data_IF_511329453216
#
_entry.id   IF_511329453216
#
_cell.length_a   1.000
_cell.length_b   1.000
_cell.length_c   1.000
_cell.angle_alpha   90.00
_cell.angle_beta   90.00
_cell.angle_gamma   90.00
#
_symmetry.space_group_name_H-M   'P 1'
#
loop_
_entity.id
_entity.type
_entity.pdbx_description
1 polymer ?
#
# COMPACT_ATOMS: atom_id res chain seq x y z
N UNK A 1 31.05 12.92 -20.85
CA UNK A 1 30.89 13.58 -19.31
C UNK A 1 29.72 13.67 -18.67
N UNK A 2 28.23 14.43 -19.70
CA UNK A 2 27.41 14.92 -19.08
C UNK A 2 26.50 13.72 -19.32
N UNK A 3 26.79 12.25 -19.34
CA UNK A 3 25.74 11.18 -19.00
C UNK A 3 26.03 10.40 -17.93
N UNK A 4 27.42 11.15 -16.95
CA UNK A 4 27.79 10.50 -15.73
C UNK A 4 27.19 11.58 -14.57
N UNK A 5 27.15 13.14 -15.02
CA UNK A 5 26.37 13.54 -14.11
C UNK A 5 24.60 13.18 -14.00
N UNK A 6 23.76 12.56 -14.88
CA UNK A 6 22.79 12.76 -14.95
C UNK A 6 22.29 11.35 -14.33
N UNK A 7 23.41 10.57 -14.10
CA UNK A 7 23.24 9.07 -13.26
C UNK A 7 23.00 9.54 -12.33
N UNK A 8 24.26 10.34 -11.25
CA UNK A 8 24.27 10.65 -10.02
C UNK A 8 23.56 11.70 -9.56
N UNK A 9 22.94 12.37 -10.04
CA UNK A 9 21.86 13.21 -9.46
C UNK A 9 20.14 12.22 -9.32
N UNK A 10 19.79 11.35 -10.77
CA UNK A 10 19.04 10.55 -10.51
C UNK A 10 19.37 9.91 -9.69
N UNK A 11 20.24 8.84 -8.75
CA UNK A 11 20.74 8.07 -7.77
C UNK A 11 20.51 8.41 -6.70
N UNK A 12 21.01 9.79 -6.37
CA UNK A 12 20.75 10.60 -5.32
C UNK A 12 19.10 11.07 -4.84
N UNK A 13 18.56 11.40 -6.20
CA UNK A 13 17.33 11.68 -5.87
C UNK A 13 16.62 10.36 -5.34
N UNK A 14 16.70 9.62 -6.36
CA UNK A 14 15.67 8.12 -5.85
C UNK A 14 16.32 7.56 -4.02
N UNK A 15 17.51 8.22 -3.69
CA UNK A 15 17.95 7.50 -1.85
C UNK A 15 17.06 8.39 -1.29
N UNK A 16 17.45 9.99 -1.99
CA UNK A 16 16.57 10.94 -0.91
C UNK A 16 14.72 10.41 -0.55
N UNK A 17 13.97 9.94 -1.80
CA UNK A 17 12.69 9.32 -2.12
C UNK A 17 12.80 7.72 -1.11
N UNK A 18 13.38 6.91 -0.91
CA UNK A 18 13.71 5.36 -0.10
C UNK A 18 13.72 5.90 1.20
N UNK A 19 14.69 6.94 1.53
CA UNK A 19 15.24 7.12 2.74
C UNK A 19 14.23 7.70 3.56
N UNK A 20 13.64 9.29 2.81
CA UNK A 20 12.31 9.77 3.55
C UNK A 20 11.59 8.94 3.47
N UNK A 21 10.95 7.34 2.79
CA UNK A 21 9.77 6.33 2.98
C UNK A 21 10.05 5.66 4.04
N UNK A 22 11.19 5.22 4.01
CA UNK A 22 11.65 4.40 5.07
C UNK A 22 11.50 5.04 6.58
N UNK A 23 12.38 6.11 6.58
CA UNK A 23 11.88 7.33 7.73
C UNK A 23 10.31 7.20 8.29
N UNK A 24 9.88 7.96 6.94
CA UNK A 24 7.95 7.79 7.16
C UNK A 24 7.20 6.48 7.51
N UNK A 25 8.04 5.35 7.26
CA UNK A 25 7.71 3.98 7.83
C UNK A 25 7.66 3.36 9.28
N UNK A 26 9.28 3.79 9.76
CA UNK A 26 9.46 3.55 11.19
C UNK A 26 9.13 4.53 12.04
N UNK A 27 8.36 5.58 11.59
CA UNK A 27 7.78 6.79 12.71
C UNK A 27 6.62 5.75 13.58
N UNK A 28 5.58 5.31 12.65
CA UNK A 28 4.23 4.50 13.32
C UNK A 28 5.01 3.07 13.14
N UNK A 29 6.31 2.50 13.08
CA UNK A 29 6.34 1.55 13.74
C UNK A 29 6.83 1.28 15.47
N UNK A 30 7.80 2.21 15.42
CA UNK A 30 8.62 2.79 16.80
C UNK A 30 7.01 2.99 17.63
N UNK A 31 6.11 4.06 17.25
CA UNK A 31 4.83 4.44 17.95
C UNK A 31 3.87 3.13 18.42
N UNK A 32 4.05 2.20 17.84
CA UNK A 32 3.12 1.08 18.07
C UNK A 32 3.30 0.73 19.57
N UNK A 33 5.00 0.65 19.67
CA UNK A 33 5.44 -0.10 21.39
C UNK A 33 4.92 0.73 22.33
N UNK A 34 4.18 2.11 21.63
CA UNK A 34 3.82 2.82 22.80
C UNK A 34 2.08 2.47 22.94
N UNK A 35 1.42 2.91 21.47
CA UNK A 35 0.13 2.91 21.15
C UNK A 35 -0.59 1.78 21.69
N UNK A 36 -0.22 0.60 21.22
CA UNK A 36 -0.26 -0.91 21.44
C UNK A 36 -0.51 -0.82 23.38
N UNK A 37 -0.03 -0.45 24.48
CA UNK A 37 -0.24 -0.27 25.50
C UNK A 37 -1.14 0.46 25.54
N UNK A 38 -1.68 1.51 25.20
CA UNK A 38 -2.65 2.41 25.13
C UNK A 38 -4.24 2.27 24.94
N UNK A 39 -4.52 1.41 23.64
CA UNK A 39 -5.43 1.21 23.05
C UNK A 39 -5.47 -0.17 23.56
N UNK A 40 -6.70 -0.67 22.97
CA UNK A 40 -7.07 -2.09 23.13
C UNK A 40 -7.01 -2.58 21.93
N UNK A 41 -7.14 -3.80 21.77
CA UNK A 41 -7.26 -5.11 20.56
C UNK A 41 -8.10 -4.52 19.83
N UNK A 42 -9.30 -4.39 20.13
CA UNK A 42 -10.68 -3.75 19.77
C UNK A 42 -10.44 -2.11 18.66
N UNK A 43 -9.88 -1.59 19.54
CA UNK A 43 -9.55 -0.19 18.91
C UNK A 43 -8.48 -0.50 17.72
N UNK A 44 -7.88 -1.17 18.03
CA UNK A 44 -7.04 -1.30 16.47
C UNK A 44 -7.61 -2.18 15.70
N UNK A 45 -8.72 -3.08 16.06
CA UNK A 45 -9.51 -3.99 14.58
C UNK A 45 -10.38 -2.70 14.04
N UNK A 46 -11.23 -1.93 14.83
CA UNK A 46 -11.96 -0.71 14.75
C UNK A 46 -11.52 -0.22 13.02
N UNK A 47 -10.10 0.39 14.01
CA UNK A 47 -8.87 1.37 13.13
C UNK A 47 -8.34 0.56 11.63
N UNK A 48 -8.35 -0.62 11.94
CA UNK A 48 -7.71 -1.73 10.87
C UNK A 48 -9.20 -1.77 9.55
N UNK A 49 -10.00 -1.77 10.08
CA UNK A 49 -11.26 -1.67 9.25
C UNK A 49 -11.55 -0.24 8.57
N UNK A 50 -11.16 0.84 9.32
CA UNK A 50 -11.24 2.00 8.54
C UNK A 50 -10.54 2.32 8.06
N UNK A 51 -9.38 1.36 8.06
CA UNK A 51 -8.13 2.21 7.13
C UNK A 51 -7.86 1.06 5.75
N UNK A 52 -8.84 -0.38 6.11
CA UNK A 52 -8.77 -0.99 4.87
C UNK A 52 -9.65 -0.11 4.17
N UNK A 53 -11.25 -0.02 4.53
CA UNK A 53 -11.92 0.99 3.52
C UNK A 53 -11.13 2.06 2.87
N UNK A 54 -10.55 2.80 3.80
CA UNK A 54 -9.92 4.18 3.28
C UNK A 54 -9.19 4.12 2.14
N UNK A 55 -8.19 2.79 2.10
CA UNK A 55 -7.55 2.80 1.03
C UNK A 55 -8.44 2.09 0.03
N UNK A 56 -9.62 1.16 -0.14
CA UNK A 56 -10.13 1.26 -1.30
C UNK A 56 -10.87 2.67 -2.17
N UNK A 57 -11.06 3.07 -1.12
CA UNK A 57 -11.95 4.49 -1.19
C UNK A 57 -10.95 5.52 -2.20
N UNK A 58 -9.78 5.50 -1.53
CA UNK A 58 -8.89 6.34 -1.97
C UNK A 58 -8.70 6.02 -3.68
N UNK A 59 -8.66 4.97 -4.23
CA UNK A 59 -8.62 4.51 -5.48
C UNK A 59 -9.94 5.15 -6.19
N UNK A 60 -11.19 5.21 -6.05
CA UNK A 60 -12.21 5.98 -6.74
C UNK A 60 -12.04 7.24 -7.00
N UNK A 61 -11.55 8.08 -5.94
CA UNK A 61 -12.02 9.41 -5.51
C UNK A 61 -10.87 10.00 -6.66
N UNK A 62 -9.91 9.68 -7.45
CA UNK A 62 -9.53 10.52 -8.96
C UNK A 62 -9.97 9.47 -9.80
N UNK A 63 -10.13 8.65 -9.61
CA UNK A 63 -10.28 7.58 -10.72
C UNK A 63 -8.78 7.06 -11.50
N UNK A 64 -7.79 7.43 -10.77
CA UNK A 64 -6.56 7.12 -11.24
C UNK A 64 -5.97 8.14 -12.09
N UNK A 65 -6.68 9.28 -12.23
CA UNK A 65 -5.77 10.56 -13.31
C UNK A 65 -5.04 10.83 -12.32
N UNK A 66 -4.71 11.16 -11.35
CA UNK A 66 -3.27 11.52 -10.65
C UNK A 66 -2.58 11.29 -10.91
N UNK A 67 -2.35 9.47 -11.67
CA UNK A 67 -1.23 9.13 -12.41
C UNK A 67 -0.51 9.75 -13.68
N UNK A 68 -1.49 10.10 -14.78
CA UNK A 68 -1.18 10.92 -15.47
C UNK A 68 -0.93 12.42 -15.41
N UNK A 69 -0.54 12.88 -14.37
CA UNK A 69 -0.33 15.00 -13.65
C UNK A 69 1.51 14.41 -14.45
N UNK A 70 1.78 13.42 -14.52
CA UNK A 70 3.16 13.87 -14.82
C UNK A 70 3.62 13.28 -16.23
N UNK A 71 2.76 13.02 -17.13
CA UNK A 71 2.45 12.22 -18.89
C UNK A 71 2.81 13.74 -19.89
N UNK A 72 1.98 14.91 -19.39
CA UNK A 72 2.01 15.70 -20.20
C UNK A 72 3.47 16.74 -20.50
N UNK A 73 3.90 17.23 -21.60
CA UNK A 73 5.26 17.68 -21.49
C UNK A 73 5.19 18.66 -21.34
N UNK A 74 3.80 19.60 -21.42
CA UNK A 74 3.15 21.00 -21.14
C UNK A 74 2.97 21.21 -20.08
N UNK A 75 2.63 22.56 -18.78
CA UNK A 75 2.62 22.47 -17.42
C UNK A 75 1.16 22.87 -17.90
N UNK A 76 0.27 23.82 -18.41
CA UNK A 76 -0.77 24.00 -19.34
C UNK A 76 -2.16 22.35 -18.91
N UNK A 77 -1.05 21.66 -19.64
CA UNK A 77 -2.10 20.46 -19.77
C UNK A 77 -1.84 20.18 -18.08
N UNK A 78 -0.51 19.34 -17.79
CA UNK A 78 -0.57 18.78 -16.43
C UNK A 78 -1.55 19.95 -15.48
N UNK A 79 -1.44 20.81 -15.52
CA UNK A 79 -2.19 21.81 -14.35
C UNK A 79 -3.41 21.51 -14.04
N UNK A 80 -4.20 21.03 -15.81
CA UNK A 80 -5.83 21.07 -16.15
C UNK A 80 -5.79 19.35 -15.76
N UNK A 81 -5.07 18.08 -15.95
CA UNK A 81 -5.29 16.94 -15.44
C UNK A 81 -5.13 17.24 -13.79
N UNK A 82 -4.41 17.70 -13.24
CA UNK A 82 -4.15 17.83 -11.68
C UNK A 82 -5.33 18.07 -11.12
N UNK A 83 -6.29 19.35 -11.76
CA UNK A 83 -7.76 19.86 -11.41
C UNK A 83 -8.31 18.94 -11.49
N UNK A 84 -8.30 18.53 -12.83
CA UNK A 84 -9.65 17.62 -13.07
C UNK A 84 -9.43 16.40 -11.88
N UNK A 85 -8.56 15.98 -11.35
CA UNK A 85 -8.35 14.97 -10.55
C UNK A 85 -8.66 15.02 -8.84
N UNK A 86 -8.09 16.49 -8.85
CA UNK A 86 -9.03 17.00 -7.51
C UNK A 86 -10.21 17.53 -7.69
N UNK A 87 -11.10 17.83 -8.52
CA UNK A 87 -12.49 17.96 -9.00
C UNK A 87 -12.62 16.49 -8.75
N UNK A 88 -12.36 15.58 -9.39
CA UNK A 88 -13.09 14.49 -9.17
C UNK A 88 -13.24 13.52 -7.52
N UNK A 89 -11.88 13.89 -6.82
CA UNK A 89 -11.51 13.62 -5.60
C UNK A 89 -12.65 14.51 -4.87
N UNK A 90 -13.26 15.36 -4.79
CA UNK A 90 -13.84 16.44 -4.02
C UNK A 90 -15.42 16.07 -4.36
N UNK A 91 -15.64 15.61 -5.25
CA UNK A 91 -17.22 15.37 -5.92
C UNK A 91 -17.38 14.17 -4.89
N UNK A 92 -16.31 13.06 -5.48
CA UNK A 92 -16.56 11.51 -4.91
C UNK A 92 -16.69 11.75 -3.32
N UNK A 93 -15.90 12.53 -2.43
CA UNK A 93 -15.73 12.86 -1.09
C UNK A 93 -17.08 13.77 -1.02
N UNK A 94 -17.84 14.24 -1.18
CA UNK A 94 -19.32 14.83 -1.20
C UNK A 94 -19.90 13.79 -1.27
N UNK A 95 -20.28 12.88 -2.69
CA UNK A 95 -20.99 11.77 -2.89
C UNK A 95 -21.08 10.85 -1.78
N UNK A 96 -19.82 10.34 -1.03
CA UNK A 96 -20.02 9.49 0.01
C UNK A 96 -20.09 10.11 1.38
N UNK A 97 -19.80 11.00 1.45
CA UNK A 97 -20.20 12.06 2.53
C UNK A 97 -22.16 11.73 3.09
N UNK A 98 -22.33 12.42 1.55
CA UNK A 98 -23.91 12.08 1.37
C UNK A 98 -24.51 10.57 1.67
N UNK A 99 -23.98 9.95 0.68
CA UNK A 99 -23.94 8.22 1.16
C UNK A 99 -24.06 8.06 2.57
N UNK A 100 -23.08 8.05 3.36
CA UNK A 100 -22.76 8.14 5.02
C UNK A 100 -24.12 8.99 5.53
N UNK A 101 -24.50 9.62 5.68
CA UNK A 101 -25.62 10.79 6.13
C UNK A 101 -26.67 10.06 6.27
N UNK A 102 -26.80 9.64 5.06
CA UNK A 102 -28.40 8.69 5.08
C UNK A 102 -28.24 7.14 5.32
N UNK A 103 -27.42 6.79 5.55
CA UNK A 103 -26.99 4.77 5.04
C UNK A 103 -26.29 4.75 6.27
N UNK A 104 -25.28 5.22 7.31
CA UNK A 104 -24.31 4.67 8.28
C UNK A 104 -24.52 3.91 8.84
N UNK A 105 -25.76 3.59 9.18
CA UNK A 105 -26.17 2.44 10.18
C UNK A 105 -26.02 1.68 9.09
N UNK A 106 -26.62 1.57 7.60
CA UNK A 106 -26.87 -0.33 7.03
C UNK A 106 -25.04 -0.66 6.82
N UNK A 107 -24.87 0.96 6.73
CA UNK A 107 -23.24 0.98 5.82
C UNK A 107 -22.21 0.09 7.29
N UNK A 108 -22.63 0.44 8.49
CA UNK A 108 -21.80 -0.08 9.83
C UNK A 108 -21.96 -1.65 9.79
N UNK A 109 -23.49 -2.15 9.81
CA UNK A 109 -24.03 -3.38 9.89
C UNK A 109 -23.39 -4.34 8.91
N UNK A 110 -23.38 -4.06 7.38
CA UNK A 110 -22.16 -4.31 5.91
C UNK A 110 -21.00 -4.62 6.32
N UNK A 111 -20.32 -3.79 6.89
CA UNK A 111 -18.82 -3.54 6.72
C UNK A 111 -18.62 -4.89 8.03
N UNK A 112 -19.76 -5.02 9.38
CA UNK A 112 -19.44 -4.84 10.65
C UNK A 112 -18.71 -4.17 11.99
N UNK A 113 -18.64 -2.52 11.06
CA UNK A 113 -17.84 -2.13 11.86
C UNK A 113 -18.79 -1.33 13.45
N UNK A 114 -17.99 -1.87 14.28
CA UNK A 114 -18.53 -1.99 15.79
C UNK A 114 -19.07 -0.66 16.09
N UNK A 115 -20.64 -0.48 16.60
CA UNK A 115 -21.28 0.69 16.69
C UNK A 115 -20.57 2.32 17.70
N UNK A 116 -20.20 1.54 18.30
CA UNK A 116 -19.73 2.46 19.21
C UNK A 116 -18.47 3.59 18.95
N UNK A 117 -17.93 3.19 17.72
CA UNK A 117 -17.60 3.95 16.57
C UNK A 117 -17.93 4.67 15.56
N UNK A 118 -18.65 4.17 15.05
CA UNK A 118 -19.93 4.59 14.14
C UNK A 118 -19.67 5.98 13.36
N UNK A 119 -19.43 6.82 14.39
CA UNK A 119 -19.38 8.24 14.51
C UNK A 119 -17.80 8.48 13.57
N UNK A 120 -16.79 7.90 13.77
CA UNK A 120 -15.69 7.90 12.80
C UNK A 120 -15.94 7.67 11.63
N UNK A 121 -16.76 6.99 11.45
CA UNK A 121 -17.19 6.43 9.80
C UNK A 121 -17.39 7.77 8.62
N UNK A 122 -17.95 8.93 9.65
CA UNK A 122 -17.97 10.48 8.93
C UNK A 122 -16.80 10.58 8.93
N UNK A 123 -15.80 10.58 9.31
CA UNK A 123 -14.19 10.78 9.22
C UNK A 123 -13.53 10.37 7.72
N UNK A 124 -14.50 9.32 7.12
CA UNK A 124 -13.59 8.38 6.35
C UNK A 124 -13.52 9.25 5.17
N UNK A 125 -14.86 9.99 4.38
CA UNK A 125 -14.96 11.05 3.05
C UNK A 125 -13.66 11.97 3.28
N UNK A 126 -13.73 12.54 4.38
CA UNK A 126 -12.34 13.32 4.46
C UNK A 126 -11.18 12.83 4.24
N UNK A 127 -10.86 11.64 5.02
CA UNK A 127 -9.20 11.42 4.76
C UNK A 127 -9.48 11.01 3.39
N UNK A 128 -10.24 10.27 2.66
CA UNK A 128 -10.22 9.94 1.56
C UNK A 128 -9.89 10.67 0.63
N UNK A 129 -10.21 12.20 0.79
CA UNK A 129 -10.29 13.33 -0.06
C UNK A 129 -8.83 14.15 0.06
N UNK A 130 -8.42 14.03 1.52
CA UNK A 130 -7.17 14.45 1.90
C UNK A 130 -5.97 13.84 1.60
N UNK A 131 -6.26 12.50 1.68
CA UNK A 131 -5.36 11.41 1.02
C UNK A 131 -5.11 11.62 0.00
N UNK A 132 -6.00 11.38 -0.86
CA UNK A 132 -5.93 11.78 -2.59
C UNK A 132 -5.57 13.34 -2.99
N UNK A 133 -6.16 14.11 -2.18
CA UNK A 133 -5.27 15.38 -2.86
C UNK A 133 -4.12 15.54 -2.29
N UNK A 134 -3.29 14.67 -1.33
CA UNK A 134 -2.01 14.55 -0.99
C UNK A 134 -1.29 14.06 -1.97
N UNK A 135 -1.69 12.52 -2.62
CA UNK A 135 -1.51 11.69 -4.02
C UNK A 135 -1.38 12.75 -5.26
N UNK A 136 -2.03 13.54 -5.39
CA UNK A 136 -2.20 14.09 -6.57
C UNK A 136 -0.99 15.48 -6.57
N UNK A 137 -1.15 16.38 -5.68
CA UNK A 137 0.00 17.29 -4.74
C UNK A 137 1.73 16.49 -5.45
N UNK A 138 1.64 15.06 -5.11
CA UNK A 138 2.62 14.30 -4.91
C UNK A 138 3.21 14.24 -6.37
N UNK A 139 2.48 13.87 -7.01
CA UNK A 139 2.59 13.45 -8.38
C UNK A 139 2.99 14.62 -9.04
N UNK A 140 2.68 16.49 -8.70
CA UNK A 140 2.97 17.30 -9.40
C UNK A 140 4.16 17.69 -8.80
N UNK A 141 4.89 17.60 -7.38
CA UNK A 141 6.28 17.58 -6.99
C UNK A 141 7.42 16.36 -7.80
N UNK A 142 6.75 15.36 -8.22
CA UNK A 142 7.64 14.56 -8.69
C UNK A 142 7.80 14.88 -10.12
N UNK A 143 7.07 15.02 -10.91
CA UNK A 143 7.25 15.65 -12.36
C UNK A 143 7.92 17.08 -12.21
N UNK A 144 7.80 17.65 -11.06
CA UNK A 144 8.95 18.95 -10.91
C UNK A 144 10.28 18.72 -10.22
N UNK A 145 10.53 17.26 -10.21
CA UNK A 145 11.75 16.41 -9.26
C UNK A 145 11.99 17.17 -7.90
N UNK A 146 11.04 17.20 -7.00
CA UNK A 146 10.78 18.13 -5.96
C UNK A 146 10.77 16.38 -5.10
N UNK A 147 11.69 15.92 -4.93
CA UNK A 147 11.72 14.52 -4.08
C UNK A 147 12.20 14.39 -2.93
N UNK A 148 13.18 15.74 -2.41
CA UNK A 148 13.00 16.18 -1.06
C UNK A 148 11.84 17.04 -0.24
N UNK A 149 10.94 17.58 -1.20
CA UNK A 149 10.03 17.86 -1.08
C UNK A 149 8.96 16.66 -0.07
N UNK A 150 8.40 15.98 -1.50
CA UNK A 150 8.10 14.45 -1.16
C UNK A 150 8.08 13.83 -0.26
N UNK A 151 9.32 13.72 0.24
CA UNK A 151 9.94 12.68 1.16
C UNK A 151 9.47 13.53 2.78
N UNK A 152 9.55 14.61 2.83
CA UNK A 152 9.49 15.17 3.84
C UNK A 152 7.64 15.01 4.22
N UNK A 153 6.76 15.86 3.28
CA UNK A 153 5.53 15.44 3.66
C UNK A 153 5.30 14.37 4.07
N UNK A 154 5.88 13.21 3.56
CA UNK A 154 5.67 11.32 4.58
C UNK A 154 5.97 11.47 5.76
N UNK A 155 7.13 12.63 5.68
CA UNK A 155 7.27 12.10 7.30
C UNK A 155 6.60 13.00 8.28
N UNK A 156 6.08 14.53 7.34
CA UNK A 156 5.42 15.51 8.81
C UNK A 156 4.12 14.51 8.83
N UNK A 157 3.30 13.57 7.96
CA UNK A 157 2.07 13.13 7.72
C UNK A 157 2.06 12.24 9.16
N UNK A 158 3.55 10.78 9.44
CA UNK A 158 3.50 9.84 9.89
C UNK A 158 3.71 10.88 11.35
N UNK A 159 4.28 11.73 11.76
CA UNK A 159 4.80 12.83 12.66
C UNK A 159 3.54 13.33 13.52
N UNK A 160 2.56 14.24 12.51
CA UNK A 160 1.30 14.62 13.38
C UNK A 160 0.59 13.68 13.32
N UNK A 161 0.21 12.62 12.83
CA UNK A 161 -0.65 11.47 12.90
C UNK A 161 -0.12 10.98 14.54
N UNK A 162 0.95 10.57 14.29
CA UNK A 162 1.57 9.50 15.52
C UNK A 162 1.46 10.80 17.14
N UNK A 163 1.57 11.94 17.02
CA UNK A 163 1.56 12.58 18.15
C UNK A 163 0.22 13.16 18.02
N UNK A 164 -0.59 13.04 18.01
CA UNK A 164 -2.10 13.12 17.41
C UNK A 164 -2.37 11.86 18.39
N UNK A 165 -2.69 10.86 17.99
CA UNK A 165 -2.81 9.34 18.18
C UNK A 165 -1.99 9.24 20.07
N UNK A 166 -0.94 9.66 20.16
CA UNK A 166 -0.38 9.67 21.59
C UNK A 166 -0.91 10.57 22.53
N UNK A 167 -1.11 11.55 22.10
CA UNK A 167 -2.11 12.87 22.94
C UNK A 167 -3.51 12.74 23.16
N UNK A 168 -3.95 12.24 22.05
CA UNK A 168 -5.69 11.74 22.85
C UNK A 168 -5.44 10.26 23.00
N UNK A 169 -4.74 9.61 23.10
CA UNK A 169 -4.76 8.37 23.67
C UNK A 169 -5.37 7.85 24.81
N UNK A 170 -5.25 9.27 25.84
CA UNK A 170 -5.64 9.05 26.99
C UNK A 170 -7.60 9.59 27.32
N UNK A 171 -7.92 9.98 26.32
CA UNK A 171 -9.07 10.29 26.25
C UNK A 171 -10.33 9.48 25.71
N UNK A 172 -9.41 8.35 24.85
CA UNK A 172 -10.15 7.43 24.38
C UNK A 172 -9.99 6.97 23.09
N UNK A 173 -10.30 6.09 22.71
CA UNK A 173 -10.21 5.10 21.21
C UNK A 173 -10.03 6.50 19.86
N UNK A 174 -10.81 7.52 20.11
CA UNK A 174 -10.87 8.71 18.78
C UNK A 174 -9.51 8.98 18.82
N UNK A 175 -8.48 8.77 19.16
CA UNK A 175 -6.98 9.10 18.83
C UNK A 175 -6.73 8.60 17.87
N UNK A 176 -6.91 7.34 17.40
CA UNK A 176 -6.76 6.33 16.29
C UNK A 176 -6.81 7.25 15.34
N UNK A 177 -8.46 7.34 15.03
CA UNK A 177 -8.82 7.87 13.52
C UNK A 177 -8.51 9.33 13.43
N UNK A 178 -8.79 10.46 14.50
CA UNK A 178 -8.87 11.69 14.44
C UNK A 178 -6.68 12.24 13.97
N UNK A 179 -6.31 11.06 15.00
CA UNK A 179 -4.60 11.02 14.12
C UNK A 179 -4.60 10.81 12.76
N UNK A 180 -5.08 9.60 12.21
CA UNK A 180 -5.00 9.80 10.91
C UNK A 180 -5.83 10.63 9.89
N UNK A 181 -6.76 11.57 10.17
CA UNK A 181 -7.46 12.43 9.77
C UNK A 181 -5.91 13.81 10.32
N UNK A 182 -5.56 13.99 11.17
CA UNK A 182 -4.48 15.15 11.03
C UNK A 182 -3.18 15.15 10.13
N UNK A 183 -2.86 13.56 10.23
CA UNK A 183 -1.86 13.32 9.79
C UNK A 183 -1.94 13.70 8.11
N UNK A 184 -3.52 13.24 7.67
CA UNK A 184 -3.75 13.54 6.44
C UNK A 184 -3.65 14.75 5.91
N UNK A 185 -4.49 16.05 6.98
CA UNK A 185 -4.44 16.91 6.85
C UNK A 185 -3.04 17.93 6.98
N UNK A 186 -1.85 17.86 7.64
CA UNK A 186 -0.83 18.02 7.75
C UNK A 186 0.28 18.10 6.26
N UNK A 187 -0.38 16.69 5.95
CA UNK A 187 0.27 16.21 4.59
C UNK A 187 -0.32 16.91 3.37
N UNK A 188 -0.98 17.45 3.37
CA UNK A 188 -2.21 18.25 2.31
C UNK A 188 -1.39 19.59 2.53
N UNK A 189 -1.47 20.22 3.52
CA UNK A 189 -1.02 21.27 4.11
C UNK A 189 0.60 21.76 3.85
N UNK A 190 1.13 21.06 3.97
CA UNK A 190 2.69 21.02 3.51
C UNK A 190 2.94 21.07 2.25
N UNK A 191 2.62 19.83 1.67
CA UNK A 191 2.43 19.62 0.31
C UNK A 191 2.03 20.68 -0.51
N UNK A 192 0.80 21.26 -0.47
CA UNK A 192 0.33 23.22 -0.61
C UNK A 192 1.22 23.74 -0.51
N UNK A 193 2.25 24.03 0.65
CA UNK A 193 3.24 25.09 1.09
C UNK A 193 4.30 24.79 0.25
N UNK A 194 4.93 23.70 0.01
CA UNK A 194 5.88 23.44 -0.85
C UNK A 194 5.94 23.59 -2.19
N UNK A 195 4.10 23.43 -2.70
CA UNK A 195 4.46 24.06 -4.23
C UNK A 195 4.50 25.40 -4.35
N UNK A 196 3.49 26.37 -3.67
CA UNK A 196 3.32 27.79 -3.28
C UNK A 196 5.04 28.14 -3.65
N UNK A 197 5.86 27.78 -2.70
CA UNK A 197 7.39 28.25 -2.72
C UNK A 197 8.20 27.71 -3.46
N UNK A 198 7.55 26.62 -3.73
CA UNK A 198 9.14 26.06 -4.92
C UNK A 198 8.68 26.09 -6.40
N UNK A 199 7.24 25.85 -6.81
CA UNK A 199 6.50 25.19 -8.12
C UNK A 199 5.54 25.97 -8.07
N UNK A 200 5.13 26.80 -8.24
CA UNK A 200 4.22 27.73 -8.22
C UNK A 200 3.17 27.07 -9.42
N UNK A 201 1.96 27.05 -9.30
CA UNK A 201 0.41 26.23 -9.92
C UNK A 201 -0.05 27.67 -10.37
N UNK A 202 -0.21 27.80 -11.63
CA UNK A 202 -0.80 29.06 -12.20
C UNK A 202 -2.41 28.84 -12.55
N UNK A 203 -2.71 28.90 -11.33
CA UNK A 203 -4.19 29.17 -11.28
C UNK A 203 -5.17 29.95 -12.56
N UNK A 204 -4.67 30.57 -13.50
CA UNK A 204 -5.14 30.96 -14.54
C UNK A 204 -5.41 30.24 -15.40
N UNK A 205 -4.35 29.39 -15.87
CA UNK A 205 -4.23 28.24 -17.19
C UNK A 205 -5.44 27.43 -17.09
N UNK A 206 -6.31 27.36 -15.74
CA UNK A 206 -7.21 26.22 -15.55
C UNK A 206 -8.54 26.93 -16.25
N UNK A 207 -9.11 25.55 -17.35
CA UNK A 207 -10.43 25.55 -17.58
C UNK A 207 -11.09 24.92 -18.08
N UNK A 208 -12.54 24.75 -17.86
CA UNK A 208 -13.63 23.29 -17.76
C UNK A 208 -13.20 22.89 -18.90
N UNK A 209 -13.30 23.76 -20.29
CA UNK A 209 -12.68 23.31 -21.88
C UNK A 209 -11.67 22.26 -21.81
N UNK A 210 -10.50 22.88 -21.03
CA UNK A 210 -9.24 21.82 -20.90
C UNK A 210 -9.01 20.57 -20.41
N UNK A 211 -9.97 20.58 -19.08
CA UNK A 211 -10.36 19.80 -18.30
C UNK A 211 -11.04 18.73 -18.37
N UNK A 212 -12.37 18.58 -19.57
CA UNK A 212 -12.62 18.21 -20.63
C UNK A 212 -11.59 16.95 -21.44
N UNK A 213 -11.21 18.11 -22.27
CA UNK A 213 -10.19 17.63 -23.27
C UNK A 213 -9.03 16.53 -22.73
N UNK A 214 -8.32 16.87 -21.34
CA UNK A 214 -7.66 15.91 -20.63
C UNK A 214 -8.27 14.46 -20.22
N UNK A 215 -9.35 14.84 -19.75
CA UNK A 215 -10.23 13.89 -19.86
C UNK A 215 -10.16 12.53 -20.27
N UNK A 216 -10.85 13.37 -21.65
CA UNK A 216 -10.97 12.39 -22.72
C UNK A 216 -9.40 11.96 -23.44
N UNK A 217 -8.07 12.38 -23.23
CA UNK A 217 -7.27 12.49 -23.73
C UNK A 217 -6.52 11.19 -22.69
N UNK A 218 -6.53 11.23 -21.66
CA UNK A 218 -6.29 10.12 -20.91
C UNK A 218 -7.14 9.25 -19.94
N UNK A 219 -8.56 8.84 -20.59
CA UNK A 219 -9.41 7.92 -20.38
C UNK A 219 -8.95 6.68 -20.04
N UNK A 220 -7.86 6.56 -21.06
CA UNK A 220 -7.41 5.03 -20.33
C UNK A 220 -6.79 4.93 -18.96
N UNK A 221 -6.76 5.50 -18.04
CA UNK A 221 -6.51 5.44 -16.75
C UNK A 221 -7.54 5.20 -16.45
N UNK A 222 -8.81 5.32 -16.28
CA UNK A 222 -9.83 4.72 -15.49
C UNK A 222 -10.59 3.74 -16.03
N UNK A 223 -10.42 3.26 -17.48
CA UNK A 223 -10.77 2.32 -18.14
C UNK A 223 -9.98 1.12 -17.89
N UNK A 224 -8.63 1.52 -17.87
CA UNK A 224 -7.93 0.19 -18.01
C UNK A 224 -6.66 -0.27 -16.34
N UNK A 225 -6.36 1.36 -15.65
CA UNK A 225 -6.14 0.87 -14.84
C UNK A 225 -6.72 0.86 -13.09
N UNK A 226 -8.34 1.38 -13.19
CA UNK A 226 -9.03 1.23 -11.69
C UNK A 226 -8.85 0.15 -11.54
N UNK A 227 -9.76 -1.08 -12.68
CA UNK A 227 -10.42 -2.26 -12.54
C UNK A 227 -9.36 -3.05 -11.94
N UNK A 228 -7.42 -3.10 -11.93
CA UNK A 228 -6.85 -3.98 -11.83
C UNK A 228 -6.40 -3.49 -10.64
N UNK A 229 -6.38 -2.56 -10.63
CA UNK A 229 -5.77 -1.67 -9.28
C UNK A 229 -7.10 -2.05 -8.00
N UNK A 230 -8.24 -2.16 -8.57
CA UNK A 230 -9.19 -2.29 -7.30
C UNK A 230 -9.23 -3.94 -6.87
N UNK A 231 -9.07 -4.54 -8.25
CA UNK A 231 -8.96 -5.77 -7.94
C UNK A 231 -7.57 -5.97 -6.58
N UNK A 232 -6.74 -6.28 -7.15
CA UNK A 232 -6.05 -6.26 -6.20
C UNK A 232 -5.81 -5.40 -4.71
N UNK A 233 -6.42 -4.17 -4.57
CA UNK A 233 -6.72 -4.16 -3.06
C UNK A 233 -7.61 -4.43 -2.71
N UNK A 234 -8.76 -4.93 -3.17
CA UNK A 234 -9.64 -5.79 -2.54
C UNK A 234 -9.11 -7.29 -2.36
N UNK A 235 -8.40 -7.82 -2.51
CA UNK A 235 -7.70 -9.46 -2.78
C UNK A 235 -6.91 -9.00 -0.92
N UNK A 236 -5.99 -8.19 -1.29
CA UNK A 236 -5.65 -7.45 -0.17
C UNK A 236 -6.05 -7.85 1.19
N UNK A 237 -7.19 -6.87 0.99
CA UNK A 237 -7.82 -6.65 2.12
C UNK A 237 -9.30 -7.56 2.67
N UNK A 238 -9.30 -8.16 1.80
CA UNK A 238 -10.65 -8.88 1.72
C UNK A 238 -10.84 -10.44 3.15
N UNK A 239 -9.83 -10.65 2.93
CA UNK A 239 -9.43 -11.96 4.73
C UNK A 239 -9.34 -11.21 5.48
N UNK A 240 -9.20 -9.77 5.82
CA UNK A 240 -8.80 -8.74 7.03
C UNK A 240 -10.52 -8.48 6.86
N UNK A 241 -11.00 -8.54 6.53
CA UNK A 241 -12.64 -8.21 6.20
C UNK A 241 -13.35 -8.97 6.73
N UNK A 242 -12.85 -10.14 6.24
CA UNK A 242 -13.70 -11.52 6.75
C UNK A 242 -13.60 -11.60 8.03
N UNK A 243 -12.34 -12.14 8.52
CA UNK A 243 -12.05 -12.47 9.54
C UNK A 243 -12.73 -11.50 10.85
N UNK A 244 -12.73 -9.99 10.45
CA UNK A 244 -13.86 -9.11 11.01
C UNK A 244 -15.52 -9.39 11.42
N UNK A 245 -15.68 -9.84 9.87
CA UNK A 245 -17.00 -10.39 9.73
C UNK A 245 -17.95 -11.51 10.59
N UNK A 246 -16.91 -12.71 10.18
CA UNK A 246 -17.29 -13.82 11.11
C UNK A 246 -16.72 -14.89 12.46
N UNK A 247 -15.73 -13.40 13.09
CA UNK A 247 -15.17 -13.71 14.14
C UNK A 247 -15.54 -12.50 15.04
N UNK A 248 -14.42 -11.84 15.53
CA UNK A 248 -14.73 -10.40 16.23
C UNK A 248 -13.53 -9.14 15.80
N UNK A 249 -14.11 -8.42 16.20
CA UNK A 249 -12.94 -6.85 15.92
C UNK A 249 -11.88 -7.04 16.50
N UNK A 250 -11.56 -7.53 18.48
CA UNK A 250 -10.61 -7.64 18.84
C UNK A 250 -9.92 -8.75 18.03
N UNK A 251 -9.67 -9.79 17.49
CA UNK A 251 -9.21 -11.10 16.99
C UNK A 251 -8.39 -10.15 15.43
N UNK A 252 -9.04 -9.29 15.13
CA UNK A 252 -8.78 -8.25 13.89
C UNK A 252 -7.48 -7.33 14.40
N UNK A 253 -7.51 -6.74 15.63
CA UNK A 253 -7.01 -6.15 15.88
C UNK A 253 -5.38 -7.17 16.61
N UNK A 254 -5.42 -8.29 17.00
CA UNK A 254 -4.15 -8.74 17.15
C UNK A 254 -3.59 -9.52 15.95
N UNK A 255 -4.41 -9.84 14.82
CA UNK A 255 -3.81 -9.85 13.56
C UNK A 255 -3.10 -8.40 12.79
N UNK A 256 -4.18 -7.51 12.81
CA UNK A 256 -3.28 -6.24 12.42
C UNK A 256 -2.27 -5.78 13.03
N UNK A 257 -1.75 -6.43 14.30
CA UNK A 257 -0.34 -6.41 14.60
C UNK A 257 0.72 -7.20 14.18
N UNK A 258 -0.15 -8.56 13.94
CA UNK A 258 0.70 -9.29 13.26
C UNK A 258 1.14 -9.28 11.89
N UNK A 259 0.12 -8.33 11.41
CA UNK A 259 0.44 -8.53 9.72
C UNK A 259 1.53 -7.37 9.30
N UNK A 260 1.25 -6.05 10.65
CA UNK A 260 2.25 -4.52 10.95
C UNK A 260 3.50 -5.49 10.55
N UNK A 261 4.04 -6.18 12.14
CA UNK A 261 5.16 -6.66 12.56
C UNK A 261 6.05 -7.35 11.19
N UNK A 262 5.11 -8.95 10.53
CA UNK A 262 5.83 -9.44 10.11
C UNK A 262 5.42 -8.62 8.01
N UNK A 263 4.98 -7.86 7.94
CA UNK A 263 5.00 -7.19 6.74
C UNK A 263 5.67 -5.70 6.44
N UNK A 264 6.30 -4.89 7.22
CA UNK A 264 7.10 -3.84 7.05
C UNK A 264 8.39 -4.15 6.79
N UNK A 265 9.92 -5.17 7.84
CA UNK A 265 10.43 -5.00 7.67
C UNK A 265 10.80 -5.69 6.22
N UNK A 266 10.37 -6.59 5.67
CA UNK A 266 10.01 -7.88 4.64
C UNK A 266 9.81 -6.50 3.35
N UNK A 267 9.06 -5.42 3.63
CA UNK A 267 8.47 -4.93 2.04
C UNK A 267 9.84 -3.96 1.66
N UNK A 268 10.58 -3.40 3.42
CA UNK A 268 11.49 -2.38 2.76
C UNK A 268 12.27 -3.12 1.86
N UNK A 269 12.86 -4.63 2.03
CA UNK A 269 13.87 -5.24 1.16
C UNK A 269 13.55 -5.35 -0.57
N UNK A 270 12.48 -6.07 -0.35
CA UNK A 270 11.72 -6.38 -1.30
C UNK A 270 11.15 -5.17 -2.06
N UNK A 271 10.94 -3.95 -1.68
CA UNK A 271 11.20 -2.78 -2.55
C UNK A 271 12.55 -2.16 -3.33
N UNK A 272 13.03 -2.60 -2.18
CA UNK A 272 14.52 -2.35 -2.44
C UNK A 272 15.54 -3.39 -3.65
N UNK A 273 15.14 -4.36 -3.64
CA UNK A 273 15.66 -5.48 -4.52
C UNK A 273 14.88 -5.38 -5.79
N UNK A 274 13.27 -5.31 -5.53
CA UNK A 274 12.76 -5.23 -7.03
C UNK A 274 13.05 -4.35 -7.89
N UNK A 275 13.62 -3.28 -7.52
CA UNK A 275 13.93 -2.04 -8.41
C UNK A 275 15.44 -2.44 -9.01
N UNK A 276 16.47 -2.85 -8.11
CA UNK A 276 17.92 -3.64 -8.73
C UNK A 276 17.38 -4.30 -9.65
N UNK A 277 16.64 -5.28 -9.60
CA UNK A 277 16.23 -6.54 -10.37
C UNK A 277 15.36 -5.73 -11.51
N UNK A 278 14.61 -5.18 -12.00
CA UNK A 278 13.91 -4.28 -12.76
C UNK A 278 15.36 -3.68 -13.70
N UNK A 279 16.26 -2.92 -13.06
CA UNK A 279 17.25 -2.47 -13.39
C UNK A 279 18.53 -3.12 -14.55
N UNK A 280 19.11 -4.13 -13.77
CA UNK A 280 19.65 -5.11 -14.14
C UNK A 280 18.93 -6.36 -15.14
N UNK A 281 17.77 -6.95 -14.82
CA UNK A 281 16.94 -7.60 -15.37
C UNK A 281 17.12 -6.65 -16.92
N UNK A 282 16.89 -5.84 -17.04
CA UNK A 282 16.05 -4.81 -18.48
C UNK A 282 17.54 -4.56 -19.27
N UNK A 283 18.57 -4.14 -18.42
CA UNK A 283 20.10 -4.35 -18.95
C UNK A 283 20.21 -5.07 -19.53
N UNK A 284 20.76 -6.16 -18.78
CA UNK A 284 20.67 -7.65 -19.61
C UNK A 284 19.75 -8.13 -20.37
N UNK A 285 18.51 -8.12 -20.65
CA UNK A 285 17.91 -7.99 -21.81
C UNK A 285 18.18 -7.10 -22.93
N UNK A 286 18.28 -5.90 -23.18
CA UNK A 286 18.61 -5.21 -23.79
C UNK A 286 20.15 -5.38 -24.79
N UNK A 287 21.23 -6.09 -23.58
CA UNK A 287 22.48 -6.07 -24.14
C UNK A 287 22.57 -7.79 -24.84
N UNK A 288 21.47 -8.78 -24.71
CA UNK A 288 21.28 -10.02 -25.13
C UNK A 288 21.81 -10.87 -24.05
N UNK A 289 21.99 -10.61 -23.04
CA UNK A 289 22.48 -11.58 -21.76
C UNK A 289 21.88 -12.01 -21.19
N UNK A 290 22.53 -13.42 -20.18
CA UNK A 290 21.80 -14.35 -19.50
C UNK A 290 21.24 -13.35 -18.04
N UNK A 291 19.93 -13.40 -17.39
CA UNK A 291 19.71 -13.38 -16.29
C UNK A 291 19.88 -14.43 -14.91
N UNK A 292 19.98 -15.37 -15.54
CA UNK A 292 20.10 -16.66 -14.31
C UNK A 292 20.40 -16.13 -13.05
N UNK A 293 22.16 -15.93 -13.29
CA UNK A 293 22.83 -15.98 -12.83
C UNK A 293 22.22 -14.50 -11.35
N UNK A 294 22.07 -13.19 -11.73
CA UNK A 294 21.48 -12.46 -10.56
C UNK A 294 20.24 -13.15 -9.74
N UNK A 295 18.99 -13.23 -10.73
CA UNK A 295 18.11 -14.30 -10.34
C UNK A 295 18.38 -15.29 -8.66
N UNK A 296 19.15 -16.14 -9.55
CA UNK A 296 19.67 -17.45 -8.89
C UNK A 296 20.40 -16.88 -7.37
N UNK A 297 21.24 -15.67 -7.04
CA UNK A 297 21.89 -15.34 -6.05
C UNK A 297 20.91 -14.66 -5.27
N UNK A 298 19.78 -13.67 -5.86
CA UNK A 298 18.95 -12.26 -4.90
C UNK A 298 18.12 -13.76 -4.55
N UNK A 299 17.82 -15.02 -5.49
CA UNK A 299 16.26 -15.86 -4.61
C UNK A 299 17.34 -16.89 -3.24
N UNK A 300 18.64 -16.82 -3.68
CA UNK A 300 19.09 -17.69 -2.08
C UNK A 300 19.10 -16.01 -0.80
N UNK A 301 19.43 -15.18 -1.33
CA UNK A 301 18.98 -13.69 -0.43
C UNK A 301 17.91 -13.90 0.32
N UNK A 302 17.33 -13.88 -0.69
CA UNK A 302 15.46 -14.02 -0.13
C UNK A 302 15.40 -15.17 0.56
N UNK A 303 15.80 -16.30 -0.08
CA UNK A 303 15.26 -17.47 1.15
C UNK A 303 16.08 -17.26 2.69
N UNK A 304 17.23 -17.21 2.99
CA UNK A 304 18.05 -17.19 3.59
C UNK A 304 16.85 -16.31 4.59
N UNK A 305 16.77 -15.24 4.36
CA UNK A 305 16.16 -14.08 5.11
C UNK A 305 14.73 -14.50 5.71
N UNK A 306 13.89 -15.07 4.58
CA UNK A 306 12.60 -16.15 4.74
C UNK A 306 13.05 -17.33 6.14
N UNK A 307 13.86 -17.91 6.00
CA UNK A 307 14.26 -19.02 6.57
C UNK A 307 14.35 -18.40 8.22
N UNK A 308 15.32 -17.45 7.87
CA UNK A 308 15.54 -16.63 9.60
C UNK A 308 14.48 -15.85 9.77
N UNK A 309 13.84 -16.10 9.24
CA UNK A 309 12.24 -15.00 9.77
C UNK A 309 11.30 -15.89 10.22
N UNK A 310 11.17 -17.33 9.62
CA UNK A 310 10.21 -18.83 9.79
C UNK A 310 10.89 -19.16 11.25
N UNK A 311 12.00 -19.28 11.30
CA UNK A 311 13.09 -19.44 12.84
C UNK A 311 12.77 -18.94 13.77
N UNK A 312 12.95 -17.47 13.73
CA UNK A 312 12.41 -16.31 15.12
C UNK A 312 11.19 -16.92 15.32
N UNK A 313 10.09 -16.38 14.44
CA UNK A 313 8.87 -16.03 14.60
C UNK A 313 8.59 -17.69 15.45
N UNK A 314 8.43 -19.21 15.03
CA UNK A 314 8.59 -20.34 15.39
C UNK A 314 8.39 -20.17 16.69
N UNK A 315 9.84 -19.57 17.12
CA UNK A 315 10.86 -20.20 18.53
C UNK A 315 10.12 -19.28 19.47
N UNK A 316 10.19 -18.12 18.95
CA UNK A 316 10.21 -16.49 20.14
C UNK A 316 8.69 -15.89 19.68
N UNK A 317 7.82 -16.17 18.95
CA UNK A 317 7.19 -15.09 18.60
C UNK A 317 5.78 -14.70 20.00
N UNK A 318 5.17 -15.53 20.32
CA UNK A 318 4.42 -15.24 21.56
C UNK A 318 5.22 -14.34 23.05
N UNK A 319 6.39 -14.67 23.24
CA UNK A 319 7.53 -13.97 24.38
C UNK A 319 7.73 -12.57 23.84
N UNK A 320 8.31 -12.46 21.81
CA UNK A 320 8.34 -11.33 21.72
C UNK A 320 7.43 -10.22 21.51
N UNK A 321 6.39 -10.77 21.16
CA UNK A 321 4.73 -10.34 21.42
C UNK A 321 4.27 -9.74 22.06
N UNK A 322 4.69 -10.41 23.68
CA UNK A 322 3.86 -10.04 24.92
C UNK A 322 5.62 -9.20 25.42
N UNK A 323 6.07 -9.07 25.68
CA UNK A 323 7.47 -8.52 26.16
C UNK A 323 7.88 -6.85 25.31
N UNK A 324 7.43 -7.03 23.85
CA UNK A 324 7.73 -5.89 23.46
C UNK A 324 6.38 -4.85 23.57
N UNK A 325 5.19 -5.33 22.87
CA UNK A 325 3.87 -4.48 22.81
C UNK A 325 3.17 -4.74 24.13
N UNK A 326 3.27 -5.39 24.91
CA UNK A 326 2.70 -5.91 26.49
C UNK A 326 2.01 -6.88 26.04
N UNK A 327 1.63 -8.33 27.78
CA UNK A 327 0.90 -9.57 27.76
C UNK A 327 -0.04 -9.79 26.71
N UNK A 328 -0.86 -8.92 26.54
CA UNK A 328 -2.57 -9.18 25.98
C UNK A 328 -1.94 -9.08 24.73
N UNK A 329 -0.65 -9.14 23.91
CA UNK A 329 -0.81 -9.53 22.64
C UNK A 329 0.72 -10.56 21.98
N UNK A 330 0.02 -11.22 23.44
CA UNK A 330 1.17 -12.78 23.10
C UNK A 330 -0.13 -13.66 22.05
N UNK A 331 -1.31 -13.45 21.74
CA UNK A 331 -2.27 -14.09 20.78
C UNK A 331 -1.48 -13.61 19.45
N UNK A 332 -1.47 -12.40 19.47
CA UNK A 332 -0.71 -11.91 17.71
C UNK A 332 0.94 -12.94 17.73
N UNK A 333 1.42 -13.22 18.69
CA UNK A 333 2.73 -14.14 18.43
C UNK A 333 2.35 -15.23 17.99
N UNK A 334 1.01 -16.05 18.49
CA UNK A 334 0.29 -17.00 18.19
C UNK A 334 -0.06 -16.98 16.49
N UNK A 335 -0.91 -16.20 16.17
CA UNK A 335 -1.36 -15.99 15.07
C UNK A 335 -0.20 -15.62 13.89
N UNK A 336 0.93 -14.72 14.46
CA UNK A 336 2.33 -14.55 13.61
C UNK A 336 2.93 -16.40 13.27
N UNK A 337 2.88 -17.08 13.67
CA UNK A 337 3.51 -18.04 13.65
C UNK A 337 2.64 -19.19 12.35
N UNK A 338 1.22 -18.73 12.46
CA UNK A 338 0.15 -19.36 10.89
C UNK A 338 0.85 -18.58 9.72
N UNK A 339 0.67 -17.34 10.02
CA UNK A 339 0.53 -16.23 8.72
C UNK A 339 2.08 -15.54 8.14
N UNK A 340 3.33 -16.20 9.00
CA UNK A 340 4.61 -15.65 8.54
C UNK A 340 4.93 -16.54 7.04
N UNK A 341 4.39 -17.93 7.16
CA UNK A 341 4.55 -18.21 5.60
C UNK A 341 4.31 -17.62 4.29
N UNK A 342 2.92 -17.05 4.59
CA UNK A 342 1.83 -15.94 3.89
C UNK A 342 2.78 -15.02 3.39
N UNK A 343 3.45 -14.23 5.23
CA UNK A 343 3.93 -12.54 4.29
C UNK A 343 5.72 -13.62 3.16
N UNK A 344 5.60 -14.23 4.32
CA UNK A 344 7.59 -14.87 3.34
C UNK A 344 7.65 -14.98 2.02
N UNK A 345 6.33 -15.83 1.62
CA UNK A 345 6.38 -16.41 0.20
C UNK A 345 5.69 -14.82 -0.29
N UNK A 346 5.10 -13.95 0.08
CA UNK A 346 4.81 -12.68 -0.77
C UNK A 346 5.95 -11.79 -1.11
N UNK A 347 6.66 -12.04 0.26
CA UNK A 347 7.99 -11.15 0.09
C UNK A 347 9.13 -11.49 -1.23
N UNK A 348 8.88 -12.98 -1.09
CA UNK A 348 9.78 -13.11 -2.48
C UNK A 348 9.05 -13.33 -4.07
N UNK A 349 7.42 -13.23 -3.90
CA UNK A 349 6.59 -13.28 -5.13
C UNK A 349 6.97 -11.03 -5.21
N UNK A 350 7.08 -10.43 -4.53
CA UNK A 350 6.58 -9.01 -4.51
C UNK A 350 8.45 -8.57 -4.99
N UNK A 351 9.48 -8.91 -4.50
CA UNK A 351 10.41 -9.30 -4.78
C UNK A 351 10.89 -9.30 -6.74
N UNK A 352 10.40 -10.61 -6.89
CA UNK A 352 10.28 -10.99 -8.08
C UNK A 352 9.49 -10.29 -9.15
N UNK A 353 8.24 -9.50 -8.72
CA UNK A 353 7.11 -9.32 -9.74
C UNK A 353 7.43 -8.02 -10.91
N UNK A 354 8.78 -7.14 -10.60
CA UNK A 354 9.32 -6.31 -11.78
C UNK A 354 9.67 -7.03 -12.96
N UNK A 355 10.22 -8.24 -12.57
CA UNK A 355 10.99 -8.83 -13.96
C UNK A 355 9.66 -9.20 -15.02
N UNK A 356 8.32 -9.65 -14.54
CA UNK A 356 7.24 -9.53 -15.69
C UNK A 356 7.43 -8.26 -16.38
N UNK A 357 7.89 -6.88 -15.91
CA UNK A 357 7.51 -5.62 -16.29
C UNK A 357 8.83 -5.60 -16.98
N UNK A 358 10.32 -6.40 -16.84
CA UNK A 358 11.00 -5.65 -17.60
C UNK A 358 11.46 -6.87 -18.62
N UNK A 359 10.76 -7.97 -18.46
CA UNK A 359 10.58 -8.79 -19.66
C UNK A 359 9.62 -8.20 -20.39
N UNK A 360 8.65 -7.43 -20.17
CA UNK A 360 7.52 -7.18 -20.99
C UNK A 360 6.49 -8.49 -21.16
N UNK A 361 6.45 -9.09 -20.15
CA UNK A 361 5.59 -9.97 -20.05
C UNK A 361 4.36 -10.15 -18.98
N UNK A 362 3.93 -8.77 -18.95
CA UNK A 362 2.58 -8.54 -17.99
C UNK A 362 1.55 -9.06 -18.15
N UNK A 363 1.05 -9.29 -19.32
CA UNK A 363 0.13 -9.80 -19.30
C UNK A 363 -0.25 -11.32 -18.58
N UNK A 364 1.07 -12.02 -18.52
CA UNK A 364 1.23 -13.25 -17.71
C UNK A 364 0.62 -13.15 -16.25
N UNK A 365 1.41 -11.86 -15.54
CA UNK A 365 1.30 -11.45 -14.20
C UNK A 365 -0.52 -11.01 -14.08
N UNK A 366 -0.88 -9.92 -14.71
CA UNK A 366 -2.33 -9.73 -14.45
C UNK A 366 -3.31 -11.11 -14.85
N UNK A 367 -2.74 -12.42 -15.29
CA UNK A 367 -3.83 -13.77 -15.28
C UNK A 367 -3.96 -14.09 -14.04
N UNK A 368 -2.01 -14.05 -13.65
CA UNK A 368 -1.77 -14.68 -11.81
C UNK A 368 -2.84 -14.04 -10.77
N UNK A 369 -3.00 -12.98 -11.21
CA UNK A 369 -3.34 -11.13 -10.23
C UNK A 369 -5.25 -11.95 -10.47
N UNK A 370 -5.45 -12.02 -11.32
CA UNK A 370 -6.95 -12.27 -11.78
C UNK A 370 -7.46 -13.72 -10.79
N UNK A 371 -6.48 -14.75 -11.26
CA UNK A 371 -6.94 -16.15 -10.52
C UNK A 371 -6.97 -16.22 -8.52
N UNK A 372 -5.71 -15.53 -8.47
CA UNK A 372 -5.35 -14.85 -7.04
C UNK A 372 -6.39 -14.14 -6.51
N UNK A 373 -7.05 -13.10 -6.97
CA UNK A 373 -8.48 -12.31 -6.59
C UNK A 373 -9.55 -13.67 -6.17
N UNK A 374 -9.55 -14.58 -7.47
CA UNK A 374 -10.69 -15.52 -7.22
C UNK A 374 -10.53 -16.63 -5.96
N UNK A 375 -9.35 -16.72 -5.82
CA UNK A 375 -9.14 -17.87 -4.53
C UNK A 375 -9.03 -16.94 -3.11
N UNK A 376 -9.02 -15.66 -3.19
CA UNK A 376 -9.12 -15.45 -2.39
C UNK A 376 -10.57 -15.08 -1.80
N UNK A 377 -11.13 -14.89 -2.71
CA UNK A 377 -12.93 -14.89 -2.54
C UNK A 377 -13.42 -16.29 -2.57
N UNK A 378 -12.88 -17.21 -2.67
CA UNK A 378 -13.06 -18.39 -1.68
C UNK A 378 -13.21 -18.71 -0.58
N UNK A 379 -12.22 -17.70 -0.13
CA UNK A 379 -11.96 -17.87 1.52
C UNK A 379 -13.90 -17.48 2.41
N UNK A 380 -14.76 -17.06 1.31
CA UNK A 380 -16.01 -16.54 2.01
C UNK A 380 -16.95 -17.97 2.26
N UNK A 381 -16.67 -19.01 1.54
CA UNK A 381 -17.47 -20.43 1.57
C UNK A 381 -16.53 -21.32 3.42
N UNK A 382 -15.55 -20.65 3.68
CA UNK A 382 -14.81 -21.08 4.95
C UNK A 382 -14.99 -20.65 6.47
N UNK A 383 -16.26 -19.71 6.35
CA UNK A 383 -16.55 -19.41 7.54
C UNK A 383 -17.57 -20.20 8.78
N UNK A 384 -17.31 -21.04 8.49
CA UNK A 384 -17.98 -22.31 9.58
C UNK A 384 -16.62 -22.81 10.57
N UNK A 385 -15.43 -22.55 9.99
CA UNK A 385 -14.24 -22.95 10.43
C UNK A 385 -13.95 -22.49 11.66
N UNK A 386 -12.84 -22.74 12.68
CA UNK A 386 -12.48 -21.85 14.04
C UNK A 386 -11.24 -20.87 12.92
N UNK A 387 -10.83 -19.47 14.22
CA UNK A 387 -9.88 -18.94 13.31
C UNK A 387 -8.93 -19.54 12.80
N UNK A 388 -8.37 -19.99 13.72
CA UNK A 388 -6.78 -20.98 13.67
C UNK A 388 -7.24 -21.70 12.41
N UNK A 389 -7.94 -22.41 11.91
CA UNK A 389 -8.01 -23.14 10.46
C UNK A 389 -8.56 -22.12 9.00
N UNK A 390 -9.27 -21.39 9.41
CA UNK A 390 -9.28 -20.31 8.58
C UNK A 390 -8.60 -19.62 8.24
N UNK A 391 -7.10 -19.04 9.17
CA UNK A 391 -5.71 -18.84 8.71
C UNK A 391 -4.97 -19.40 8.26
N UNK A 392 -5.17 -20.87 8.53
CA UNK A 392 -4.52 -21.98 7.59
C UNK A 392 -5.04 -22.08 6.16
N UNK A 393 -6.08 -22.07 5.80
CA UNK A 393 -6.98 -21.51 5.25
C UNK A 393 -6.03 -20.52 3.75
N UNK A 394 -6.25 -19.34 4.24
CA UNK A 394 -5.92 -17.88 3.89
C UNK A 394 -4.20 -18.37 3.98
N UNK A 395 -3.63 -19.15 4.10
CA UNK A 395 -2.14 -18.66 4.65
C UNK A 395 -1.76 -20.38 3.30
N UNK A 396 -3.36 -21.41 3.48
CA UNK A 396 -2.45 -22.35 1.99
C UNK A 396 -2.38 -21.67 1.06
N UNK A 397 -4.05 -20.56 0.37
CA UNK A 397 -4.23 -20.32 -0.91
C UNK A 397 -2.80 -19.39 -0.83
N UNK A 398 -2.26 -18.18 0.04
CA UNK A 398 -1.27 -17.63 -0.12
C UNK A 398 0.17 -18.19 -0.84
N UNK A 399 0.43 -19.10 -0.25
CA UNK A 399 1.73 -20.22 -0.54
C UNK A 399 1.37 -21.17 -2.18
N UNK A 400 -0.19 -21.17 -2.04
CA UNK A 400 -0.35 -21.59 -3.54
C UNK A 400 -0.05 -20.71 -4.85
N UNK A 401 -0.39 -19.79 -4.49
CA UNK A 401 -0.37 -18.65 -5.63
C UNK A 401 1.02 -18.57 -5.48
N UNK A 402 2.25 -18.32 -4.61
CA UNK A 402 2.74 -17.58 -4.54
C UNK A 402 4.22 -18.98 -5.45
N UNK A 403 3.64 -20.19 -5.24
CA UNK A 403 4.47 -21.43 -6.08
C UNK A 403 3.78 -21.02 -7.31
N UNK A 404 2.61 -21.51 -7.62
CA UNK A 404 1.98 -20.98 -9.21
C UNK A 404 3.40 -19.40 -9.79
N UNK A 405 3.10 -18.62 -9.06
CA UNK A 405 3.56 -17.38 -9.46
C UNK A 405 5.25 -17.90 -9.75
N UNK A 406 6.07 -18.77 -9.10
CA UNK A 406 6.97 -19.24 -8.92
C UNK A 406 7.57 -19.90 -10.62
N UNK A 407 7.02 -20.70 -10.69
CA UNK A 407 6.48 -22.09 -11.83
C UNK A 407 6.33 -21.02 -13.26
N UNK A 408 5.77 -19.68 -13.18
CA UNK A 408 5.33 -19.13 -14.00
C UNK A 408 6.50 -18.05 -14.42
N UNK A 409 6.97 -17.34 -13.50
CA UNK A 409 8.14 -16.37 -13.97
C UNK A 409 9.12 -17.51 -14.30
N UNK A 410 9.45 -18.84 -13.98
CA UNK A 410 10.31 -19.92 -13.88
C UNK A 410 10.59 -20.30 -15.85
N UNK A 411 9.24 -20.77 -15.82
CA UNK A 411 8.90 -20.70 -17.50
C UNK A 411 8.90 -19.63 -18.01
N UNK A 412 9.23 -18.41 -17.97
CA UNK A 412 8.96 -17.06 -18.45
C UNK A 412 10.73 -16.73 -18.85
N UNK A 413 11.75 -16.93 -17.47
CA UNK A 413 12.94 -16.84 -18.05
C UNK A 413 13.44 -17.97 -18.57
N UNK A 414 12.78 -19.10 -18.45
CA UNK A 414 13.49 -20.13 -19.42
C UNK A 414 13.76 -19.99 -20.91
N UNK A 415 12.79 -19.88 -20.98
CA UNK A 415 12.14 -19.18 -22.57
C UNK A 415 12.73 -17.90 -23.00
N UNK A 416 13.38 -16.93 -22.03
CA UNK A 416 14.06 -15.70 -22.65
C UNK A 416 15.43 -16.27 -22.57
N UNK A 417 15.91 -16.90 -21.89
CA UNK A 417 17.16 -17.44 -22.17
C UNK A 417 17.75 -18.66 -23.26
N UNK A 418 16.63 -19.21 -23.67
CA UNK A 418 16.70 -20.23 -24.64
C UNK A 418 16.77 -19.53 -25.96
N UNK A 419 16.02 -17.83 -26.08
CA UNK A 419 15.88 -17.31 -27.21
C UNK A 419 17.30 -16.36 -27.25
N UNK A 420 18.20 -16.39 -25.88
CA UNK A 420 19.15 -15.38 -26.23
C UNK A 420 20.93 -16.95 -26.56
N UNK A 421 20.46 -18.27 -26.32
CA UNK A 421 21.02 -19.36 -26.85
C UNK A 421 21.31 -19.41 -27.91
N UNK A 422 20.49 -18.94 -28.96
CA UNK A 422 19.96 -19.57 -30.37
C UNK A 422 20.52 -18.05 -31.14
#
# INVERSE_FOLDING_TARGET
MKLIHFKSDFFKNSLILIGGTIVAQLIPLLLQLYLRRIYTPEDFGAFSIYFNLLSVFIIFCSLRYEAAVVLPKNDVESINVLSLSLLLTFSFGLLFLIFLFFFNNEFCEWVNFPHKYAIYLYLLPFSAVLFSAYQILNYWLVRNKLFKSSAINKVSRRFFEGITQVGLGRIKSSGLFIGDFIGNLANVLSGLFQINRKSKIRMNQISLRKMKFVALKYKDFPLYNLGPTLLSSIANILPFLLINKFYSTDELGYIDLTKMVLSIPLAFISVTISQVLFQQVSENRNNGKSIVGEIKKIGLILLDISILEIIIIQLWAPFLFGFVFGEKYSLSGDFSKILVYSFVFNFITSSFSSIFIALQKIKYYSVWQTFYFVLICSLWFFKHLSLYNFLEVYVTIEVIMSLMFCILLGGIIFRYEKVIKQ
#
